data_IF_379706784333
#
_entry.id   IF_379706784333
#
_cell.length_a   1.000
_cell.length_b   1.000
_cell.length_c   1.000
_cell.angle_alpha   90.00
_cell.angle_beta   90.00
_cell.angle_gamma   90.00
#
_symmetry.space_group_name_H-M   'P 1'
#
loop_
_entity.id
_entity.type
_entity.pdbx_description
1 polymer ?
#
# COMPACT_ATOMS: atom_id res chain seq x y z
N UNK A 1 7.50 9.81 -26.14
CA UNK A 1 7.12 8.43 -25.32
C UNK A 1 8.57 8.20 -24.40
N UNK A 2 8.26 8.07 -22.87
CA UNK A 2 9.45 7.71 -22.05
C UNK A 2 9.42 6.05 -22.29
N UNK A 3 10.92 5.47 -22.08
CA UNK A 3 11.20 3.99 -21.81
C UNK A 3 11.74 4.05 -20.51
N UNK A 4 10.53 2.91 -19.99
CA UNK A 4 11.73 2.51 -18.36
C UNK A 4 12.27 1.10 -18.46
N UNK A 5 13.58 0.77 -17.72
CA UNK A 5 13.85 -0.33 -17.56
C UNK A 5 13.16 -1.05 -16.32
N UNK A 6 12.03 -1.86 -16.63
CA UNK A 6 11.25 -2.66 -15.58
C UNK A 6 12.34 -3.27 -14.47
N UNK A 7 13.47 -3.83 -14.72
CA UNK A 7 14.49 -4.32 -13.90
C UNK A 7 15.26 -3.55 -12.77
N UNK A 8 15.23 -2.12 -13.02
CA UNK A 8 15.67 -1.22 -12.15
C UNK A 8 15.25 -1.64 -10.81
N UNK A 9 15.95 -1.33 -9.64
CA UNK A 9 15.90 -1.97 -8.44
C UNK A 9 15.59 -2.91 -8.09
N UNK A 10 14.24 -3.43 -7.09
CA UNK A 10 13.99 -4.73 -7.04
C UNK A 10 13.70 -5.51 -8.40
N UNK A 11 12.97 -4.59 -9.54
CA UNK A 11 12.85 -5.18 -10.60
C UNK A 11 11.19 -5.67 -10.30
N UNK A 12 10.41 -5.05 -9.22
CA UNK A 12 9.28 -5.52 -9.03
C UNK A 12 7.99 -4.82 -9.60
N UNK A 13 7.07 -5.32 -8.89
CA UNK A 13 5.53 -4.90 -9.60
C UNK A 13 5.49 -3.42 -9.36
N UNK A 14 6.55 -2.84 -8.13
CA UNK A 14 6.05 -1.56 -7.85
C UNK A 14 6.51 -0.98 -8.54
N UNK A 15 7.43 -0.93 -9.23
CA UNK A 15 8.30 0.15 -10.34
C UNK A 15 6.91 0.72 -11.71
N UNK A 16 5.96 -0.74 -12.17
CA UNK A 16 5.31 -0.88 -13.24
C UNK A 16 3.98 0.15 -12.02
N UNK A 17 3.68 -0.51 -11.20
CA UNK A 17 1.99 0.56 -10.87
C UNK A 17 2.63 2.06 -10.76
N UNK A 18 3.98 2.70 -10.14
CA UNK A 18 4.47 4.16 -9.83
C UNK A 18 4.36 4.42 -10.99
N UNK A 19 5.26 3.79 -11.82
CA UNK A 19 5.08 4.33 -13.61
C UNK A 19 3.76 4.55 -14.19
N UNK A 20 3.18 3.81 -14.03
CA UNK A 20 1.55 3.79 -15.00
C UNK A 20 0.76 5.17 -13.73
N UNK A 21 1.06 5.28 -12.98
CA UNK A 21 0.42 6.22 -12.18
C UNK A 21 0.85 7.75 -12.39
N UNK A 22 2.44 7.52 -13.07
CA UNK A 22 3.33 8.57 -12.77
C UNK A 22 2.87 9.51 -14.32
N UNK A 23 3.03 8.44 -15.21
CA UNK A 23 2.29 8.53 -16.70
C UNK A 23 0.80 8.81 -17.15
N UNK A 24 0.15 9.15 -16.04
CA UNK A 24 -1.62 8.98 -16.45
C UNK A 24 -1.37 10.63 -15.74
N UNK A 25 -0.85 11.01 -14.56
CA UNK A 25 -0.50 12.14 -13.56
C UNK A 25 0.08 13.19 -14.92
N UNK A 26 1.51 12.97 -15.44
CA UNK A 26 1.96 13.51 -16.72
C UNK A 26 1.17 13.86 -18.30
N UNK A 27 0.23 13.21 -18.24
CA UNK A 27 -0.33 12.70 -19.65
C UNK A 27 1.25 12.10 -20.62
N UNK A 28 2.12 11.85 -20.29
CA UNK A 28 3.27 11.37 -20.81
C UNK A 28 3.29 10.03 -21.31
N UNK A 29 3.36 9.49 -22.18
CA UNK A 29 3.42 7.98 -22.29
C UNK A 29 4.51 6.99 -22.25
N UNK A 30 4.75 5.75 -21.57
CA UNK A 30 5.69 5.07 -21.34
C UNK A 30 5.49 3.41 -22.14
N UNK A 31 6.73 3.33 -22.36
CA UNK A 31 7.10 1.67 -22.28
C UNK A 31 7.82 1.20 -21.25
N UNK A 32 7.36 0.34 -20.89
CA UNK A 32 8.30 -0.39 -19.82
C UNK A 32 9.01 -1.73 -20.69
N UNK A 33 10.16 -2.21 -20.42
CA UNK A 33 10.80 -3.13 -20.75
C UNK A 33 11.40 -4.06 -19.47
N UNK A 34 12.01 -5.59 -20.11
CA UNK A 34 12.65 -6.34 -18.87
C UNK A 34 11.89 -6.29 -17.78
N UNK A 35 10.61 -6.60 -17.74
CA UNK A 35 9.84 -6.59 -15.95
C UNK A 35 9.92 -8.24 -15.65
N UNK A 36 10.27 -7.48 -14.60
CA UNK A 36 10.52 -8.93 -13.60
C UNK A 36 11.53 -10.02 -13.89
N UNK A 37 12.47 -9.03 -15.17
CA UNK A 37 13.58 -10.09 -15.41
C UNK A 37 14.71 -10.90 -14.64
N UNK A 38 14.65 -10.51 -13.79
CA UNK A 38 15.58 -10.75 -12.39
C UNK A 38 14.82 -11.92 -11.41
N UNK A 39 13.44 -11.70 -11.45
CA UNK A 39 12.87 -12.71 -11.00
C UNK A 39 12.51 -13.99 -11.34
N UNK A 40 12.16 -15.42 -10.26
CA UNK A 40 11.80 -17.01 -11.06
C UNK A 40 11.54 -16.89 -11.70
N UNK A 41 10.33 -15.76 -11.76
CA UNK A 41 9.12 -16.08 -12.98
C UNK A 41 8.52 -14.79 -13.26
N UNK A 42 9.50 -13.99 -14.60
CA UNK A 42 9.43 -13.25 -15.36
C UNK A 42 7.85 -12.60 -15.78
N UNK A 43 8.03 -11.21 -15.97
CA UNK A 43 6.98 -10.78 -16.48
C UNK A 43 6.11 -10.52 -16.11
N UNK A 44 4.51 -9.73 -16.24
CA UNK A 44 3.42 -9.54 -15.39
C UNK A 44 2.55 -10.99 -15.25
N UNK A 45 1.64 -10.94 -13.10
CA UNK A 45 1.49 -11.87 -13.01
C UNK A 45 0.23 -11.25 -13.11
N UNK A 46 -1.23 -11.88 -12.67
CA UNK A 46 -2.26 -11.68 -12.67
C UNK A 46 -2.95 -10.19 -12.30
N UNK A 47 -2.24 -10.32 -11.08
CA UNK A 47 -2.42 -9.31 -10.19
C UNK A 47 -1.93 -7.85 -10.41
N UNK A 48 -0.66 -7.90 -11.18
CA UNK A 48 -0.17 -6.91 -12.20
C UNK A 48 -0.98 -6.36 -13.22
N UNK A 49 -1.32 -7.29 -14.01
CA UNK A 49 -2.04 -7.02 -15.28
C UNK A 49 -3.21 -6.51 -14.65
N UNK A 50 -3.99 -6.88 -13.95
CA UNK A 50 -5.46 -6.29 -13.68
C UNK A 50 -5.18 -5.01 -12.93
N UNK A 51 -4.25 -4.68 -12.16
CA UNK A 51 -4.13 -3.27 -11.76
C UNK A 51 -3.76 -1.85 -12.96
N UNK A 52 -2.60 -2.60 -14.23
CA UNK A 52 -2.94 -1.73 -15.20
C UNK A 52 -3.77 -1.85 -16.10
N UNK A 53 -4.33 -2.78 -16.04
CA UNK A 53 -5.52 -2.89 -17.09
C UNK A 53 -6.94 -1.91 -16.40
N UNK A 54 -7.10 -1.93 -14.93
CA UNK A 54 -7.72 -0.63 -14.35
C UNK A 54 -7.20 0.62 -14.39
N UNK A 55 -6.17 0.94 -14.53
CA UNK A 55 -5.38 1.97 -14.51
C UNK A 55 -5.48 2.27 -15.82
N UNK A 56 -5.57 1.61 -16.88
CA UNK A 56 -5.97 2.07 -18.22
C UNK A 56 -7.74 2.06 -18.62
N UNK A 57 -8.20 1.31 -17.90
CA UNK A 57 -9.95 1.59 -17.91
C UNK A 57 -10.11 3.19 -17.38
N UNK A 58 -9.63 3.99 -16.07
CA UNK A 58 -9.89 4.84 -15.40
C UNK A 58 -8.81 5.89 -16.44
N UNK A 59 -7.61 5.88 -17.01
CA UNK A 59 -7.16 7.19 -17.99
C UNK A 59 -7.57 6.28 -19.31
N UNK A 60 -8.32 6.38 -19.77
CA UNK A 60 -8.84 5.97 -20.83
C UNK A 60 -7.43 5.66 -21.93
N UNK A 61 -6.43 5.23 -21.52
CA UNK A 61 -5.32 4.83 -22.11
C UNK A 61 -5.59 3.64 -23.24
N UNK A 62 -4.73 4.27 -24.18
CA UNK A 62 -4.05 3.21 -24.90
C UNK A 62 -3.10 2.11 -24.89
N UNK A 63 -3.06 1.11 -24.95
CA UNK A 63 -2.12 0.29 -24.20
C UNK A 63 -1.76 -1.03 -25.32
N UNK A 64 -0.48 -1.69 -25.20
CA UNK A 64 -0.17 -2.41 -26.26
C UNK A 64 0.67 -3.27 -25.19
N UNK A 65 0.92 -5.10 -25.60
CA UNK A 65 1.79 -5.26 -24.41
C UNK A 65 1.68 -5.99 -23.03
N UNK A 66 -0.05 -5.82 -22.79
CA UNK A 66 -0.78 -6.27 -21.50
C UNK A 66 -1.34 -7.53 -21.75
N UNK A 67 -0.53 -8.49 -21.15
CA UNK A 67 -0.97 -9.50 -21.35
C UNK A 67 -0.18 -10.62 -20.24
N UNK A 68 -0.81 -11.85 -19.88
CA UNK A 68 -0.02 -12.50 -18.87
C UNK A 68 1.43 -13.23 -19.52
N UNK A 69 2.15 -12.83 -18.11
CA UNK A 69 3.77 -13.59 -18.77
C UNK A 69 4.58 -12.36 -19.31
N UNK A 70 3.99 -11.06 -19.94
CA UNK A 70 4.79 -10.03 -20.75
C UNK A 70 5.66 -9.38 -19.79
N UNK A 71 7.03 -9.13 -20.84
CA UNK A 71 8.04 -8.76 -20.19
C UNK A 71 8.08 -7.17 -20.95
N UNK A 72 7.08 -6.54 -21.48
CA UNK A 72 7.27 -5.15 -21.61
C UNK A 72 5.53 -4.76 -22.30
N UNK A 73 5.33 -3.65 -22.00
CA UNK A 73 4.21 -2.92 -22.48
C UNK A 73 4.19 -1.34 -22.82
N UNK A 74 2.93 -0.73 -23.14
CA UNK A 74 3.18 0.71 -23.56
C UNK A 74 1.80 0.80 -23.05
N UNK A 75 2.20 2.45 -22.57
CA UNK A 75 0.31 2.47 -21.46
C UNK A 75 0.91 4.46 -22.45
N UNK A 76 -0.30 4.76 -23.07
CA UNK A 76 -0.30 6.40 -23.63
C UNK A 76 -1.79 6.71 -23.02
N UNK A 77 -1.48 7.42 -21.78
CA UNK A 77 -3.03 7.66 -20.90
C UNK A 77 -3.58 9.04 -21.65
N UNK A 78 -4.47 9.07 -21.62
CA UNK A 78 -5.63 10.20 -22.01
C UNK A 78 -6.09 11.33 -21.40
N UNK A 79 -7.01 10.81 -20.30
CA UNK A 79 -7.49 11.54 -19.48
C UNK A 79 -7.67 10.67 -18.12
N UNK A 80 -8.10 11.33 -16.85
CA UNK A 80 -8.08 10.66 -15.81
C UNK A 80 -10.00 10.53 -15.60
N UNK A 81 -10.15 9.76 -15.89
CA UNK A 81 -12.05 9.77 -15.84
C UNK A 81 -12.88 9.41 -14.72
N UNK A 82 -13.49 10.17 -14.34
CA UNK A 82 -14.62 9.95 -13.27
C UNK A 82 -15.51 8.63 -13.43
N UNK A 83 -16.08 8.63 -12.21
CA UNK A 83 -17.11 7.48 -12.07
C UNK A 83 -17.40 6.51 -11.65
N UNK A 84 -18.32 5.60 -11.95
CA UNK A 84 -17.96 4.29 -11.50
C UNK A 84 -17.35 2.96 -12.04
N UNK A 85 -16.74 2.81 -11.43
CA UNK A 85 -15.96 1.17 -11.83
C UNK A 85 -16.40 0.32 -10.91
N UNK A 86 -16.44 -1.24 -12.00
CA UNK A 86 -16.69 -2.51 -10.74
C UNK A 86 -15.36 -3.33 -11.44
N UNK A 87 -14.69 -3.82 -10.47
CA UNK A 87 -13.47 -4.14 -10.27
C UNK A 87 -13.29 -6.16 -10.24
N UNK A 88 -13.48 -7.00 -10.70
CA UNK A 88 -13.17 -8.34 -10.11
C UNK A 88 -11.67 -8.74 -10.53
N UNK A 89 -10.93 -8.77 -9.31
CA UNK A 89 -9.72 -9.65 -9.58
C UNK A 89 -9.69 -10.83 -10.38
N UNK A 90 -10.86 -11.51 -10.09
CA UNK A 90 -10.75 -12.98 -10.41
C UNK A 90 -10.19 -14.30 -9.12
N UNK A 91 -8.64 -13.63 -8.36
CA UNK A 91 -7.82 -14.23 -7.48
C UNK A 91 -8.37 -13.89 -6.10
N UNK A 92 -7.01 -14.37 -5.18
CA UNK A 92 -6.64 -13.63 -4.28
C UNK A 92 -5.77 -12.39 -4.50
N UNK A 93 -5.81 -11.83 -5.67
CA UNK A 93 -5.13 -10.81 -5.72
C UNK A 93 -5.21 -9.50 -4.98
N UNK A 94 -3.93 -8.62 -4.53
CA UNK A 94 -4.13 -7.58 -3.34
C UNK A 94 -4.77 -6.36 -4.05
N UNK A 95 -6.20 -6.48 -3.39
CA UNK A 95 -6.88 -4.75 -3.50
C UNK A 95 -6.14 -4.33 -3.32
N UNK A 96 -5.75 -3.89 -1.84
CA UNK A 96 -4.49 -2.56 -1.77
C UNK A 96 -3.77 -2.36 -2.60
N UNK A 97 -3.17 -3.53 -3.27
CA UNK A 97 -2.02 -2.92 -4.33
C UNK A 97 -2.64 -2.64 -5.71
N UNK A 98 -3.75 -2.87 -6.09
CA UNK A 98 -4.65 -2.38 -6.90
C UNK A 98 -4.84 -0.73 -6.93
N UNK A 99 -5.36 -0.38 -5.54
CA UNK A 99 -6.10 0.68 -5.66
C UNK A 99 -4.63 2.04 -5.46
N UNK A 100 -3.03 1.25 -4.69
CA UNK A 100 -2.06 2.10 -5.01
C UNK A 100 -1.62 2.26 -6.19
N UNK A 101 -1.86 1.35 -7.04
CA UNK A 101 -1.70 1.58 -8.42
C UNK A 101 -2.76 2.87 -9.17
N UNK A 102 -3.64 3.20 -8.85
CA UNK A 102 -4.63 4.18 -9.41
C UNK A 102 -4.53 5.51 -8.22
N UNK A 103 -4.36 5.60 -6.59
CA UNK A 103 -4.73 6.50 -5.93
C UNK A 103 -3.55 7.58 -6.12
N UNK A 104 -2.36 7.54 -6.86
CA UNK A 104 -1.45 8.72 -6.90
C UNK A 104 -2.07 9.52 -7.53
N UNK A 105 -2.86 8.72 -9.08
CA UNK A 105 -3.59 9.75 -10.04
C UNK A 105 -5.01 10.37 -9.64
N UNK A 106 -5.31 9.71 -8.58
CA UNK A 106 -7.28 10.22 -8.93
C UNK A 106 -7.57 11.27 -8.11
N UNK A 107 -6.46 12.35 -7.24
CA UNK A 107 -6.45 13.34 -7.07
C UNK A 107 -6.78 14.39 -8.24
N UNK A 108 -6.34 14.24 -9.46
CA UNK A 108 -6.40 14.50 -10.71
C UNK A 108 -7.35 14.58 -11.79
N UNK A 109 -8.02 13.57 -11.24
CA UNK A 109 -9.31 13.42 -12.02
C UNK A 109 -10.58 14.30 -11.85
N UNK A 110 -11.20 14.86 -13.06
CA UNK A 110 -11.81 15.62 -13.55
C UNK A 110 -13.14 15.16 -12.79
N UNK A 111 -13.53 14.38 -11.96
CA UNK A 111 -14.62 14.20 -11.19
C UNK A 111 -14.49 12.79 -10.20
N UNK A 112 -15.00 12.87 -9.29
CA UNK A 112 -15.43 11.70 -8.35
C UNK A 112 -15.41 10.39 -8.99
N UNK A 113 -14.71 9.57 -8.45
CA UNK A 113 -14.32 8.07 -8.63
C UNK A 113 -14.77 7.24 -7.71
N UNK A 114 -15.55 6.12 -7.75
CA UNK A 114 -15.92 5.12 -7.43
C UNK A 114 -15.96 3.53 -7.55
N UNK A 115 -14.88 3.23 -6.46
CA UNK A 115 -14.60 1.80 -7.02
C UNK A 115 -15.03 0.65 -6.05
N UNK A 116 -15.58 -0.20 -6.57
CA UNK A 116 -16.48 -1.68 -6.06
C UNK A 116 -15.72 -2.75 -6.77
N UNK A 117 -14.24 -2.99 -5.65
CA UNK A 117 -13.17 -3.78 -5.99
C UNK A 117 -13.66 -4.90 -5.23
N UNK A 118 -13.25 -6.25 -5.97
CA UNK A 118 -13.24 -7.61 -5.59
C UNK A 118 -12.14 -8.58 -5.42
N UNK A 119 -11.43 -9.00 -4.57
CA UNK A 119 -10.23 -9.50 -4.54
C UNK A 119 -9.52 -10.51 -3.29
N UNK A 120 -8.40 -9.95 -2.92
CA UNK A 120 -7.74 -10.33 -1.71
C UNK A 120 -7.43 -8.66 -0.61
N UNK A 121 -8.49 -9.12 0.49
CA UNK A 121 -8.07 -7.66 0.94
C UNK A 121 -6.64 -7.82 2.47
N UNK A 122 -6.41 -9.31 2.62
CA UNK A 122 -5.46 -9.86 3.50
C UNK A 122 -4.68 -10.64 3.14
N UNK A 123 -3.73 -10.55 2.32
CA UNK A 123 -2.80 -11.38 1.14
C UNK A 123 -1.43 -10.95 1.34
N UNK A 124 -0.87 -11.81 1.73
CA UNK A 124 1.58 -12.13 1.45
C UNK A 124 1.41 -11.31 0.63
N UNK A 125 3.00 -10.55 0.97
CA UNK A 125 3.72 -9.77 0.13
C UNK A 125 2.66 -8.21 -0.51
N UNK A 126 1.77 -8.01 0.18
CA UNK A 126 1.35 -6.74 -0.26
C UNK A 126 0.69 -5.98 1.45
N UNK A 127 0.48 -4.82 1.53
CA UNK A 127 -0.65 -4.09 2.52
C UNK A 127 -1.91 -4.82 3.13
N UNK A 128 -1.94 -5.10 4.63
CA UNK A 128 -3.55 -5.48 4.27
C UNK A 128 -4.64 -3.97 4.03
N UNK A 129 -5.72 -4.36 3.90
CA UNK A 129 -6.80 -3.30 3.63
C UNK A 129 -7.05 -2.97 4.75
N UNK A 130 -6.56 -2.99 6.05
CA UNK A 130 -6.95 -2.19 7.34
C UNK A 130 -5.56 -1.25 7.49
N UNK A 131 -4.06 -1.77 7.04
CA UNK A 131 -3.24 -0.83 7.47
C UNK A 131 -3.32 0.43 6.02
N UNK A 132 -4.00 -0.02 4.49
CA UNK A 132 -4.35 1.31 3.79
C UNK A 132 -5.22 2.08 4.53
N UNK A 133 -6.49 1.19 5.49
CA UNK A 133 -6.85 2.44 5.41
C UNK A 133 -6.85 3.53 6.99
N UNK A 134 -5.82 3.09 7.85
CA UNK A 134 -5.56 3.89 8.94
C UNK A 134 -4.21 3.91 9.46
N UNK A 135 -3.70 3.78 8.17
CA UNK A 135 -1.97 4.19 8.13
C UNK A 135 -2.03 4.86 6.78
N UNK A 136 -1.91 4.38 5.47
CA UNK A 136 -1.62 5.14 4.11
C UNK A 136 -2.66 6.06 4.16
N UNK A 137 -4.32 5.95 3.85
CA UNK A 137 -4.97 6.85 3.92
C UNK A 137 -5.04 8.55 5.13
N UNK A 138 -4.85 7.70 6.71
CA UNK A 138 -4.31 8.44 7.44
C UNK A 138 -3.17 9.70 7.03
N UNK A 139 -2.29 9.31 6.97
CA UNK A 139 -0.95 9.59 6.23
C UNK A 139 -1.45 11.04 5.03
N UNK A 140 -1.89 10.20 4.10
CA UNK A 140 -2.76 11.19 2.80
C UNK A 140 -3.42 12.09 3.31
N UNK A 141 -4.37 12.19 3.79
CA UNK A 141 -5.33 13.03 4.47
C UNK A 141 -4.45 14.56 4.99
N UNK A 142 -3.09 13.98 5.73
CA UNK A 142 -2.84 15.22 6.08
C UNK A 142 -1.95 16.22 4.94
N UNK A 143 -1.89 15.39 3.58
CA UNK A 143 -1.73 16.06 2.82
C UNK A 143 -2.62 16.77 1.80
N UNK A 144 -3.74 16.18 2.68
CA UNK A 144 -5.26 16.96 1.95
C UNK A 144 -5.46 15.87 0.87
N UNK A 145 -5.64 14.80 1.09
CA UNK A 145 -5.63 13.82 -0.35
C UNK A 145 -6.82 13.35 0.61
N UNK A 146 -7.93 13.42 -0.57
CA UNK A 146 -9.33 13.05 -0.57
C UNK A 146 -10.16 11.88 -0.95
N UNK A 147 -9.74 10.80 -0.16
CA UNK A 147 -9.74 9.10 -0.11
C UNK A 147 -10.71 8.25 0.47
N UNK A 148 -11.72 7.67 0.57
CA UNK A 148 -12.20 7.01 1.82
C UNK A 148 -12.06 5.50 1.44
N UNK A 149 -11.61 4.68 2.12
CA UNK A 149 -12.03 2.85 1.98
C UNK A 149 -12.60 2.33 2.62
N UNK A 150 -13.58 1.62 2.15
CA UNK A 150 -14.75 0.96 3.18
C UNK A 150 -14.44 -0.61 2.79
N UNK A 151 -14.02 -1.60 3.67
CA UNK A 151 -14.18 -2.52 3.83
C UNK A 151 -15.62 -3.15 4.16
N UNK A 152 -16.15 -4.33 2.89
CA UNK A 152 -17.57 -5.04 2.91
C UNK A 152 -17.21 -5.93 3.23
N UNK A 153 -16.32 -7.02 2.82
CA UNK A 153 -16.13 -8.45 3.13
C UNK A 153 -14.45 -8.63 3.11
N UNK A 154 -13.96 -9.46 3.90
CA UNK A 154 -12.99 -10.24 3.82
C UNK A 154 -12.37 -11.13 2.76
N UNK A 155 -11.42 -11.22 2.39
CA UNK A 155 -10.51 -11.67 1.23
C UNK A 155 -9.17 -12.52 1.46
N UNK A 156 -8.92 -13.40 1.57
CA UNK A 156 -8.25 -14.65 1.88
C UNK A 156 -7.42 -15.08 0.29
N UNK A 157 -6.10 -15.65 0.69
CA UNK A 157 -5.85 -16.49 -0.09
C UNK A 157 -6.05 -17.78 -0.08
N UNK A 158 -6.11 -18.60 -1.13
CA UNK A 158 -5.69 -18.11 -2.42
C UNK A 158 -7.31 -17.83 -3.20
N UNK A 159 -8.42 -17.94 -2.51
CA UNK A 159 -9.74 -17.94 -3.28
C UNK A 159 -10.30 -16.21 -3.56
N UNK A 160 -9.42 -15.39 -2.64
CA UNK A 160 -10.01 -13.87 -2.37
C UNK A 160 -11.33 -13.84 -2.38
N UNK A 161 -12.19 -12.87 -2.91
CA UNK A 161 -13.51 -12.71 -3.00
C UNK A 161 -13.85 -11.90 -1.89
N UNK A 162 -12.73 -11.12 -1.22
CA UNK A 162 -13.03 -9.85 -0.52
C UNK A 162 -13.57 -8.96 -1.26
N UNK A 163 -14.20 -7.57 -1.03
CA UNK A 163 -15.36 -6.76 -1.47
C UNK A 163 -14.67 -5.61 -0.35
N UNK A 164 -13.67 -4.23 -1.56
CA UNK A 164 -14.05 -2.95 -0.97
C UNK A 164 -14.84 -2.06 -1.97
N UNK A 165 -15.50 -1.07 -0.92
CA UNK A 165 -16.16 0.26 -2.02
C UNK A 165 -14.84 1.28 -1.48
N UNK A 166 -14.54 1.60 -2.32
CA UNK A 166 -13.22 2.97 -2.34
C UNK A 166 -13.81 4.27 -3.05
N UNK A 167 -13.67 5.41 -2.59
CA UNK A 167 -14.31 6.76 -3.10
C UNK A 167 -12.89 7.84 -3.01
N UNK A 168 -13.35 8.04 -4.16
CA UNK A 168 -11.79 9.15 -4.49
C UNK A 168 -12.37 10.55 -4.51
N UNK A 169 -12.05 11.87 -4.40
CA UNK A 169 -12.85 12.93 -4.74
C UNK A 169 -11.23 13.71 -5.34
N UNK A 170 -11.26 14.48 -6.30
CA UNK A 170 -10.37 15.46 -6.97
C UNK A 170 -10.25 16.35 -6.02
N UNK A 171 -8.69 16.24 -5.48
CA UNK A 171 -8.55 17.37 -4.78
C UNK A 171 -6.37 17.71 -4.94
N UNK A 172 -6.75 18.88 -4.30
CA UNK A 172 -4.94 19.63 -4.54
C UNK A 172 -4.34 19.21 -3.05
N UNK A 173 -3.39 18.05 -3.63
CA UNK A 173 -2.19 17.49 -2.81
C UNK A 173 -1.33 19.50 -1.89
N UNK A 174 -1.07 19.28 -0.96
CA UNK A 174 -0.37 19.84 -0.56
C UNK A 174 0.90 19.47 0.61
N UNK A 175 2.00 19.85 0.74
CA UNK A 175 3.26 19.44 1.14
C UNK A 175 3.05 19.20 2.85
N UNK A 176 3.68 18.40 3.27
CA UNK A 176 3.32 17.89 5.06
C UNK A 176 5.08 17.60 5.01
N UNK A 177 5.47 18.15 6.48
CA UNK A 177 6.10 17.58 6.65
C UNK A 177 5.84 16.67 8.25
N UNK A 178 5.99 15.20 8.09
CA UNK A 178 5.96 14.46 8.79
C UNK A 178 7.04 14.48 10.06
N UNK A 179 6.22 14.02 11.06
CA UNK A 179 7.30 14.92 12.67
C UNK A 179 7.02 13.69 13.30
N UNK A 180 8.22 13.70 14.09
CA UNK A 180 7.77 12.51 15.04
C UNK A 180 7.03 12.59 16.29
N UNK A 181 5.96 12.33 17.10
CA UNK A 181 4.89 12.41 17.96
C UNK A 181 6.04 13.08 19.34
N UNK A 182 6.24 13.97 19.72
CA UNK A 182 7.42 14.31 21.10
C UNK A 182 7.10 13.44 22.02
N UNK A 183 6.38 12.86 22.23
CA UNK A 183 6.50 11.58 23.55
C UNK A 183 5.58 10.56 22.62
N UNK A 184 5.99 9.00 22.81
CA UNK A 184 5.85 7.79 22.22
C UNK A 184 5.61 6.65 23.34
N UNK A 185 5.91 6.95 24.40
CA UNK A 185 5.41 6.73 25.58
C UNK A 185 3.99 6.73 25.76
N UNK A 186 3.12 5.16 26.52
CA UNK A 186 1.98 5.55 26.28
C UNK A 186 0.97 6.08 24.88
N UNK A 187 1.60 5.52 23.73
CA UNK A 187 1.12 5.85 22.75
C UNK A 187 -0.52 4.47 23.04
N UNK A 188 -1.35 4.64 22.37
CA UNK A 188 -2.73 3.79 22.23
C UNK A 188 -2.24 3.02 20.39
N UNK A 189 -1.97 1.49 20.51
CA UNK A 189 -1.41 1.28 19.70
C UNK A 189 -2.97 0.20 19.22
N UNK A 190 -3.48 0.44 18.28
CA UNK A 190 -5.00 0.14 17.92
C UNK A 190 -4.92 -1.16 16.97
N UNK A 191 -5.80 -1.98 17.08
CA UNK A 191 -5.45 -3.61 16.07
C UNK A 191 -6.59 -4.00 15.72
N UNK A 192 -7.04 -4.85 14.53
CA UNK A 192 -8.71 -5.72 14.76
C UNK A 192 -7.40 -6.84 14.08
N UNK A 193 -7.48 -8.12 15.38
CA UNK A 193 -7.37 -9.41 14.52
C UNK A 193 -8.88 -10.45 14.67
N UNK A 194 -8.68 -11.03 12.58
CA UNK A 194 -9.77 -10.96 12.27
C UNK A 194 -9.67 -12.36 11.91
N UNK A 195 -10.98 -13.62 11.96
CA UNK A 195 -11.08 -14.68 11.42
C UNK A 195 -12.13 -15.17 10.22
N UNK A 196 -11.77 -15.76 9.40
CA UNK A 196 -13.05 -16.01 8.52
C UNK A 196 -13.01 -17.98 8.44
N UNK A 197 -14.18 -18.12 8.43
CA UNK A 197 -14.76 -19.79 8.65
C UNK A 197 -13.27 -20.93 9.55
N UNK A 198 -13.28 -19.92 10.54
CA UNK A 198 -11.87 -20.79 11.89
C UNK A 198 -12.81 -20.07 13.35
N UNK A 199 -12.47 -21.45 14.29
CA UNK A 199 -13.04 -20.83 15.56
C UNK A 199 -12.27 -19.64 15.77
N UNK A 200 -12.84 -18.64 16.46
CA UNK A 200 -13.42 -17.28 17.21
C UNK A 200 -12.20 -17.12 18.04
N UNK A 201 -11.68 -18.27 18.71
CA UNK A 201 -10.82 -18.27 19.80
C UNK A 201 -9.29 -18.02 18.96
N UNK A 202 -9.09 -18.17 17.47
CA UNK A 202 -7.66 -17.98 16.84
C UNK A 202 -7.84 -16.31 16.78
N UNK A 203 -8.76 -15.59 16.60
CA UNK A 203 -8.65 -13.92 16.30
C UNK A 203 -8.30 -13.51 18.28
N UNK A 204 -8.93 -13.88 19.24
CA UNK A 204 -8.08 -13.84 20.40
C UNK A 204 -6.89 -13.90 20.87
N UNK A 205 -7.22 -15.56 20.31
CA UNK A 205 -5.30 -15.54 20.85
C UNK A 205 -4.09 -14.99 20.17
N UNK A 206 -4.53 -14.17 18.84
CA UNK A 206 -3.82 -13.56 17.52
C UNK A 206 -3.41 -12.12 18.87
N UNK A 207 -4.74 -11.68 19.06
CA UNK A 207 -4.65 -10.49 19.64
C UNK A 207 -3.86 -10.43 21.14
N UNK A 208 -4.30 -11.32 22.00
CA UNK A 208 -4.20 -11.63 23.11
C UNK A 208 -2.29 -11.82 22.72
N UNK A 209 -1.56 -12.14 22.34
CA UNK A 209 -0.02 -12.59 22.33
C UNK A 209 0.46 -10.97 21.24
N UNK A 210 -0.35 -10.33 20.87
CA UNK A 210 -0.06 -8.82 20.46
C UNK A 210 -0.01 -8.04 22.01
N UNK A 211 -1.45 -8.41 22.18
CA UNK A 211 -1.43 -7.10 23.65
C UNK A 211 -0.28 -7.31 24.59
N UNK A 212 0.27 -8.62 25.31
CA UNK A 212 1.36 -9.19 26.19
C UNK A 212 2.20 -8.81 25.57
N UNK A 213 2.76 -8.70 24.34
CA UNK A 213 4.09 -8.30 23.83
C UNK A 213 4.17 -6.72 24.03
N UNK A 214 3.02 -6.18 23.65
CA UNK A 214 2.82 -4.59 23.69
C UNK A 214 2.82 -3.50 24.56
N UNK A 215 1.97 -4.61 25.78
CA UNK A 215 2.29 -4.06 26.92
C UNK A 215 3.86 -4.07 28.19
N UNK A 216 4.42 -5.62 27.82
CA UNK A 216 5.99 -5.78 27.89
C UNK A 216 6.67 -4.92 27.94
N UNK A 217 6.12 -4.05 26.33
CA UNK A 217 7.20 -2.69 25.71
C UNK A 217 6.58 -1.17 26.69
N UNK A 218 5.68 -1.53 27.16
CA UNK A 218 5.00 -0.42 27.76
C UNK A 218 4.03 0.74 27.19
N UNK A 219 3.74 -0.14 26.05
CA UNK A 219 2.59 0.42 25.14
C UNK A 219 1.18 0.36 25.42
N UNK A 220 0.17 0.90 25.81
CA UNK A 220 -1.48 0.76 25.87
C UNK A 220 -2.45 -0.05 24.63
N UNK A 221 -2.11 -0.95 24.48
CA UNK A 221 -3.22 -1.69 22.95
C UNK A 221 -4.45 -1.79 23.23
N UNK A 222 -5.09 -1.52 22.43
CA UNK A 222 -6.43 -1.38 22.01
C UNK A 222 -6.67 -2.58 21.18
N UNK A 223 -7.16 -3.75 20.89
CA UNK A 223 -6.73 -4.55 19.78
C UNK A 223 -8.24 -5.03 19.85
N UNK A 224 -9.32 -5.14 18.85
CA UNK A 224 -10.57 -5.57 18.42
C UNK A 224 -10.11 -7.07 17.77
N UNK A 225 -11.26 -7.91 17.63
CA UNK A 225 -11.15 -8.86 17.61
C UNK A 225 -12.82 -9.11 16.14
N UNK A 226 -12.67 -9.49 15.23
CA UNK A 226 -13.80 -10.01 13.92
C UNK A 226 -13.74 -11.64 13.55
N UNK A 227 -14.90 -12.01 13.40
CA UNK A 227 -15.17 -13.94 13.74
C UNK A 227 -16.36 -13.51 12.07
N UNK A 228 -16.47 -14.15 10.74
CA UNK A 228 -16.58 -14.04 9.95
C UNK A 228 -16.94 -15.88 9.42
N UNK A 229 -18.36 -15.79 8.84
CA UNK A 229 -18.01 -16.95 7.68
C UNK A 229 -18.53 -16.09 6.28
N UNK A 230 -17.24 -16.67 5.80
CA UNK A 230 -16.46 -15.82 4.36
C UNK A 230 -16.65 -16.71 2.96
N UNK A 231 -16.54 -16.37 2.07
CA UNK A 231 -16.07 -17.06 1.13
C UNK A 231 -14.90 -17.99 1.07
N UNK A 232 -13.77 -16.97 1.66
CA UNK A 232 -12.59 -17.11 1.78
C UNK A 232 -12.16 -17.59 3.13
N UNK A 233 -11.16 -18.68 3.54
CA UNK A 233 -10.98 -19.16 4.73
C UNK A 233 -9.43 -18.58 5.45
N UNK A 234 -9.63 -17.71 6.13
CA UNK A 234 -8.53 -17.26 7.01
C UNK A 234 -8.37 -16.30 7.74
N UNK A 235 -7.52 -15.81 8.35
CA UNK A 235 -6.90 -14.97 9.73
C UNK A 235 -6.14 -14.24 9.57
N UNK A 236 -6.16 -13.24 10.19
CA UNK A 236 -4.62 -12.00 10.51
C UNK A 236 -4.96 -11.12 11.83
N UNK A 237 -3.97 -10.19 11.88
CA UNK A 237 -3.75 -9.34 12.63
C UNK A 237 -3.23 -8.17 12.23
N UNK A 238 -3.82 -7.21 11.58
CA UNK A 238 -3.09 -5.50 11.46
C UNK A 238 -3.23 -4.49 12.79
N UNK A 239 -1.86 -3.85 12.96
CA UNK A 239 -1.84 -3.27 13.88
C UNK A 239 -1.47 -1.73 13.72
N UNK A 240 -1.78 -0.89 14.29
CA UNK A 240 -1.19 0.82 14.06
C UNK A 240 -1.13 1.82 15.14
N UNK A 241 -0.79 2.78 14.65
CA UNK A 241 -0.52 4.21 15.47
C UNK A 241 -0.12 5.10 14.71
N UNK A 242 -0.85 6.22 14.99
CA UNK A 242 -0.51 7.43 13.89
C UNK A 242 -0.01 7.09 12.65
N UNK A 243 1.76 6.77 12.02
CA UNK A 243 1.65 6.56 10.82
C UNK A 243 2.62 5.23 10.82
N UNK A 244 2.26 4.74 11.79
CA UNK A 244 3.44 3.27 11.86
C UNK A 244 1.94 2.10 11.73
N UNK A 245 2.72 1.20 11.14
CA UNK A 245 1.66 -0.02 11.34
C UNK A 245 2.45 -1.40 11.04
N UNK A 246 2.21 -2.19 12.02
CA UNK A 246 2.45 -4.27 11.75
C UNK A 246 1.41 -4.90 12.04
N UNK A 247 1.55 -6.29 10.65
CA UNK A 247 0.71 -6.94 10.19
C UNK A 247 1.10 -8.28 10.27
N UNK A 248 0.37 -8.88 10.06
CA UNK A 248 0.74 -10.56 10.01
C UNK A 248 -0.68 -11.48 9.83
N UNK A 249 -0.28 -12.40 8.78
CA UNK A 249 -1.56 -13.30 8.08
C UNK A 249 -1.11 -14.94 8.87
N UNK A 250 -2.53 -15.57 9.05
CA UNK A 250 -2.41 -16.56 9.61
C UNK A 250 -1.91 -17.68 8.46
N UNK A 251 -1.25 -19.12 9.07
CA UNK A 251 -1.24 -19.89 7.66
C UNK A 251 -1.05 -21.24 8.37
N UNK A 252 -1.80 -22.06 7.20
CA UNK A 252 -1.64 -23.97 7.50
C UNK A 252 -0.69 -24.08 8.63
N UNK A 253 -0.86 -24.43 9.65
CA UNK A 253 0.42 -25.19 10.76
C UNK A 253 1.43 -23.93 11.50
N UNK A 254 0.78 -22.96 11.30
CA UNK A 254 1.21 -21.32 12.43
C UNK A 254 0.34 -21.08 13.36
N UNK A 255 0.53 -21.07 14.60
CA UNK A 255 0.54 -20.80 15.71
C UNK A 255 -0.59 -19.50 15.84
N UNK A 256 -1.20 -19.43 16.63
CA UNK A 256 -2.17 -18.29 16.37
C UNK A 256 -1.22 -17.03 17.30
N UNK A 257 -1.25 -17.57 18.51
CA UNK A 257 0.32 -16.13 19.46
C UNK A 257 1.41 -16.03 18.15
N UNK A 258 1.81 -17.06 17.51
CA UNK A 258 2.47 -16.41 16.62
C UNK A 258 2.69 -15.47 15.46
N UNK A 259 1.54 -15.15 15.09
CA UNK A 259 0.54 -14.65 14.20
C UNK A 259 0.75 -13.13 14.91
N UNK A 260 0.29 -13.25 16.25
CA UNK A 260 -0.15 -12.21 16.78
C UNK A 260 1.12 -11.48 17.26
N UNK A 261 2.40 -12.30 17.54
CA UNK A 261 3.47 -11.83 17.85
C UNK A 261 4.21 -11.44 16.96
N UNK A 262 4.29 -11.76 15.61
CA UNK A 262 4.50 -11.40 14.43
C UNK A 262 4.06 -9.84 13.92
N UNK A 263 2.85 -9.70 13.73
CA UNK A 263 2.54 -8.11 13.73
C UNK A 263 2.91 -7.06 14.68
N UNK A 264 2.95 -7.47 16.27
CA UNK A 264 3.88 -6.64 17.29
C UNK A 264 5.14 -6.80 17.26
N UNK A 265 5.68 -7.54 16.92
CA UNK A 265 7.29 -7.90 16.16
C UNK A 265 7.41 -7.23 14.96
N UNK A 266 6.54 -6.59 14.39
CA UNK A 266 6.42 -6.10 12.79
C UNK A 266 6.55 -3.84 13.38
N UNK A 267 5.46 -3.67 14.03
CA UNK A 267 5.21 -2.23 14.54
C UNK A 267 5.97 -1.83 15.38
N UNK A 268 6.68 -2.89 16.66
CA UNK A 268 8.01 -2.55 17.74
C UNK A 268 8.85 -1.16 17.70
N UNK A 269 9.38 -2.09 16.15
CA UNK A 269 11.14 -1.46 15.41
C UNK A 269 10.73 0.21 15.39
N UNK A 270 9.32 0.46 14.72
CA UNK A 270 8.67 1.68 14.54
C UNK A 270 8.91 2.13 15.93
N UNK A 271 7.74 1.98 16.61
CA UNK A 271 7.62 2.38 18.03
C UNK A 271 8.78 2.80 18.91
N UNK A 272 9.75 2.07 18.49
CA UNK A 272 11.15 2.47 19.44
C UNK A 272 11.65 3.31 18.35
N UNK A 273 11.80 3.83 17.20
CA UNK A 273 12.40 4.72 16.67
C UNK A 273 12.03 5.69 16.78
N UNK A 274 12.87 7.00 17.27
CA UNK A 274 12.57 8.64 16.57
C UNK A 274 11.63 8.76 15.19
N UNK A 275 11.32 7.66 14.28
CA UNK A 275 10.90 7.89 12.83
C UNK A 275 9.81 8.50 13.07
N UNK A 276 9.28 9.43 11.93
CA UNK A 276 7.76 10.11 11.99
C UNK A 276 7.01 8.99 11.16
N UNK A 277 7.67 8.08 10.41
CA UNK A 277 6.75 6.98 9.42
C UNK A 277 7.39 5.55 9.53
N UNK A 278 6.38 4.70 9.80
CA UNK A 278 7.30 2.95 8.95
C UNK A 278 7.76 3.13 7.85
N UNK A 279 8.94 1.81 7.66
CA UNK A 279 9.34 1.81 6.28
C UNK A 279 8.65 1.31 5.50
N UNK A 280 7.22 0.60 5.23
CA UNK A 280 6.53 0.90 4.47
C UNK A 280 5.46 2.05 4.02
N UNK A 281 4.98 2.86 4.47
CA UNK A 281 4.45 4.14 4.62
C UNK A 281 5.68 4.89 4.05
N UNK A 282 6.89 4.81 4.25
CA UNK A 282 7.88 5.82 3.71
C UNK A 282 7.89 5.42 2.16
N UNK A 283 8.10 4.12 1.38
CA UNK A 283 8.01 4.34 -0.06
C UNK A 283 6.31 4.46 -0.36
N UNK A 284 5.33 4.51 0.16
CA UNK A 284 4.24 4.92 -0.46
C UNK A 284 3.94 6.43 -0.57
N UNK A 285 4.60 7.20 0.60
CA UNK A 285 4.65 8.56 0.32
C UNK A 285 4.94 9.04 -1.06
N UNK A 286 5.90 8.55 -1.26
CA UNK A 286 6.96 9.27 -2.26
C UNK A 286 6.38 10.17 -3.87
N UNK A 287 5.19 9.46 -4.51
CA UNK A 287 5.22 9.96 -5.26
C UNK A 287 3.77 11.04 -4.97
N UNK A 288 3.29 10.96 -3.70
CA UNK A 288 2.52 11.86 -3.59
C UNK A 288 3.05 13.49 -2.99
N UNK A 289 4.41 13.17 -2.10
CA UNK A 289 5.41 13.85 -1.75
C UNK A 289 6.17 14.68 -2.85
N UNK A 290 6.44 14.17 -3.88
CA UNK A 290 6.77 14.92 -5.36
C UNK A 290 5.75 15.63 -5.85
N UNK A 291 4.39 15.27 -5.65
CA UNK A 291 3.38 15.64 -6.24
C UNK A 291 2.50 17.33 -5.58
N UNK A 292 3.05 17.26 -4.72
CA UNK A 292 2.69 17.95 -3.61
C UNK A 292 3.78 19.16 -3.21
N UNK A 293 5.07 18.76 -3.39
CA UNK A 293 6.49 19.49 -2.85
C UNK A 293 6.40 19.84 -1.45
N UNK A 294 7.08 20.54 -1.18
CA UNK A 294 7.51 20.56 0.51
C UNK A 294 7.54 20.11 1.09
N UNK A 295 7.73 18.54 0.95
CA UNK A 295 7.35 17.85 2.09
C UNK A 295 8.57 17.08 2.54
N UNK A 296 8.61 16.55 3.95
CA UNK A 296 9.57 15.68 4.58
C UNK A 296 8.55 14.51 5.63
N UNK A 297 9.66 13.55 5.69
CA UNK A 297 9.53 12.64 6.55
C UNK A 297 11.14 11.67 7.04
N UNK A 298 10.95 11.45 8.43
CA UNK A 298 11.83 10.60 8.63
C UNK A 298 11.73 9.18 8.74
N UNK A 299 12.29 8.30 8.21
CA UNK A 299 12.32 6.60 8.66
C UNK A 299 13.54 6.00 9.31
N UNK A 300 13.20 4.45 9.48
CA UNK A 300 14.07 4.20 10.41
C UNK A 300 15.32 3.59 9.27
N UNK A 301 14.84 3.45 8.19
CA UNK A 301 15.63 2.45 6.77
C UNK A 301 15.27 2.89 5.90
N UNK A 302 15.66 3.03 5.02
CA UNK A 302 15.14 3.07 3.13
C UNK A 302 15.41 1.93 2.64
N UNK A 303 13.65 1.43 2.82
CA UNK A 303 13.90 -0.17 1.77
C UNK A 303 14.25 0.26 0.42
N UNK A 304 14.32 -0.69 -0.73
CA UNK A 304 14.61 -1.10 -2.10
C UNK A 304 13.29 -0.50 -2.55
N UNK A 305 12.63 -0.47 -2.17
CA UNK A 305 10.84 0.01 -2.70
C UNK A 305 11.25 1.40 -2.51
N UNK A 306 11.26 2.46 -1.52
CA UNK A 306 11.49 3.35 -0.93
C UNK A 306 12.31 4.29 -2.38
N UNK A 307 13.68 3.43 -2.72
CA UNK A 307 14.65 3.47 -3.28
C UNK A 307 13.97 3.78 -5.10
N UNK A 308 13.54 2.62 -5.28
CA UNK A 308 12.98 2.48 -6.36
C UNK A 308 12.01 3.89 -6.91
N UNK A 309 11.02 4.12 -6.31
CA UNK A 309 9.61 4.97 -5.52
C UNK A 309 10.74 6.19 -6.01
N UNK A 310 11.68 6.44 -5.32
CA UNK A 310 12.06 7.79 -5.43
C UNK A 310 12.75 7.65 -7.17
N UNK A 311 13.64 7.12 -7.33
CA UNK A 311 14.28 7.03 -9.04
C UNK A 311 12.87 7.26 -9.73
N UNK A 312 11.92 6.59 -9.89
CA UNK A 312 10.73 6.36 -10.80
C UNK A 312 10.14 7.73 -10.69
N UNK A 313 9.73 8.10 -9.88
CA UNK A 313 9.19 9.46 -9.75
C UNK A 313 10.20 10.61 -10.24
N UNK A 314 11.38 10.94 -9.57
CA UNK A 314 12.56 11.81 -10.53
C UNK A 314 12.35 11.47 -12.11
N UNK A 315 11.51 10.61 -12.66
CA UNK A 315 11.85 10.09 -14.06
C UNK A 315 10.82 10.79 -14.98
N UNK A 316 9.78 10.76 -14.06
CA UNK A 316 8.29 11.47 -14.22
C UNK A 316 8.28 13.01 -14.27
N UNK A 317 8.77 13.49 -13.30
CA UNK A 317 8.66 14.25 -12.47
C UNK A 317 10.08 15.67 -12.63
N UNK A 318 9.96 16.87 -12.68
CA UNK A 318 10.80 17.88 -12.09
C UNK A 318 11.80 18.55 -11.09
N UNK A 319 11.68 17.09 -10.83
CA UNK A 319 12.30 17.08 -9.22
C UNK A 319 13.08 16.57 -8.53
N UNK A 320 13.80 16.65 -7.43
CA UNK A 320 15.03 15.92 -6.36
C UNK A 320 14.89 15.61 -5.13
N UNK A 321 14.80 14.24 -5.12
CA UNK A 321 14.33 13.78 -3.58
C UNK A 321 15.63 13.98 -2.80
N UNK A 322 16.09 15.09 -1.60
CA UNK A 322 17.39 14.82 -0.96
C UNK A 322 17.00 14.01 0.36
N UNK A 323 17.92 13.05 0.19
CA UNK A 323 18.01 11.96 1.77
C UNK A 323 19.17 12.31 2.31
N UNK A 324 19.13 12.63 3.87
CA UNK A 324 20.24 12.79 5.01
C UNK A 324 19.94 11.69 6.17
N UNK A 325 21.31 11.35 6.36
CA UNK A 325 21.57 10.35 7.37
C UNK A 325 21.55 11.42 8.98
N UNK A 326 20.81 11.44 9.99
CA UNK A 326 20.80 11.69 11.26
C UNK A 326 20.28 11.05 12.22
N UNK A 327 21.10 11.27 13.22
CA UNK A 327 20.51 10.35 14.66
C UNK A 327 19.95 9.23 14.44
N UNK A 328 20.51 8.73 13.28
CA UNK A 328 20.37 7.05 12.77
C UNK A 328 19.52 6.93 12.25
N UNK A 329 18.74 7.72 11.49
CA UNK A 329 17.42 7.85 10.83
C UNK A 329 17.37 8.20 9.35
N UNK A 330 17.05 7.98 8.33
CA UNK A 330 16.93 8.51 6.92
C UNK A 330 15.55 9.34 6.96
N UNK A 331 16.08 10.78 6.81
CA UNK A 331 15.20 12.35 6.21
C UNK A 331 15.19 12.22 4.63
N UNK A 332 14.38 11.79 4.12
CA UNK A 332 13.70 12.18 2.90
C UNK A 332 12.89 13.83 2.75
N UNK A 333 13.32 14.19 1.78
CA UNK A 333 12.33 15.39 1.50
C UNK A 333 12.63 15.96 0.35
N UNK A 334 11.51 16.58 -0.50
CA UNK A 334 11.36 17.42 -1.94
C UNK A 334 10.85 18.63 -1.21
N UNK A 335 11.60 19.58 -2.48
CA UNK A 335 10.99 20.75 -2.41
C UNK A 335 9.77 20.99 -2.96
#
# INVERSE_FOLDING_TARGET
MMEIDGSYGEGGGQLVRTAVALSAITSRPVKITNIRKNRPNPGLKPQHLKALETAAMVCSARVSGLSPGSTEFSFSPVEIKGGKYRIDIGTAGSIPLLLQCLMPALPFAEEKIELTVRGGTDVAWSPTIDYLQHVTLQALEKMGYAGRVKLQERGYYPKGGGTVLATFEPCKLRGFQFKNPKNKLNLEVQGISHVSNLPSHVAARQAEAAKTLLLEEGYSPDIGTECFELFSTGSGITLWTGFFGGSALGKKGLPAEKVGRQAAGEILPELRSLAAVDIHLADQLIPYMALAGNSSYTARELSMHTKTNIWITEQFLDVKFRIREKDGLFEVSVD
#
